data_IF_337220304934
#
_entry.id   IF_337220304934
#
_cell.length_a   1.000
_cell.length_b   1.000
_cell.length_c   1.000
_cell.angle_alpha   90.00
_cell.angle_beta   90.00
_cell.angle_gamma   90.00
#
_symmetry.space_group_name_H-M   'P 1'
#
loop_
_entity.id
_entity.type
_entity.pdbx_description
1 polymer ?
#
# COMPACT_ATOMS: atom_id res chain seq x y z
N UNK A 1 -19.44 -12.38 -5.29
CA UNK A 1 -18.30 -11.22 -4.50
C UNK A 1 -18.43 -10.33 -5.68
N UNK A 2 -18.44 -9.37 -5.03
CA UNK A 2 -17.82 -8.35 -5.67
C UNK A 2 -16.59 -7.49 -4.79
N UNK A 3 -15.54 -7.54 -5.23
CA UNK A 3 -14.54 -6.75 -4.71
C UNK A 3 -14.18 -5.57 -5.45
N UNK A 4 -14.05 -4.47 -4.67
CA UNK A 4 -13.39 -3.03 -4.84
C UNK A 4 -12.27 -2.73 -3.76
N UNK A 5 -11.30 -2.27 -4.70
CA UNK A 5 -9.99 -1.90 -4.46
C UNK A 5 -9.74 0.07 -3.83
N UNK A 6 -10.27 -0.09 -2.86
CA UNK A 6 -10.24 1.32 -1.97
C UNK A 6 -8.53 2.00 -2.40
N UNK A 7 -7.97 2.09 -3.62
CA UNK A 7 -6.53 2.79 -4.26
C UNK A 7 -6.13 3.47 -5.10
N UNK A 8 -5.65 4.40 -5.18
CA UNK A 8 -5.20 5.18 -6.94
C UNK A 8 -3.97 4.55 -7.13
N UNK A 9 -3.13 3.36 -6.57
CA UNK A 9 -2.11 3.13 -6.61
C UNK A 9 -2.31 2.14 -7.76
N UNK A 10 -1.37 2.58 -9.25
CA UNK A 10 -1.45 1.69 -10.35
C UNK A 10 -1.04 0.11 -10.03
N UNK A 11 0.10 0.29 -9.52
CA UNK A 11 0.99 -0.66 -8.93
C UNK A 11 -0.15 -1.96 -7.92
N UNK A 12 -0.80 -1.08 -7.34
CA UNK A 12 -1.55 -2.29 -6.50
C UNK A 12 -3.04 -3.13 -7.37
N UNK A 13 -3.61 -2.26 -8.10
CA UNK A 13 -4.04 -2.61 -9.09
C UNK A 13 -3.54 -4.23 -10.20
N UNK A 14 -1.99 -3.91 -10.48
CA UNK A 14 -1.30 -4.47 -11.73
C UNK A 14 -0.81 -5.76 -10.73
N UNK A 15 -0.72 -5.79 -8.86
CA UNK A 15 -0.75 -6.66 -8.56
C UNK A 15 -1.74 -8.02 -8.25
N UNK A 16 -2.89 -7.37 -7.88
CA UNK A 16 -4.00 -7.50 -7.72
C UNK A 16 -4.64 -8.22 -9.15
N UNK A 17 -4.60 -7.71 -10.24
CA UNK A 17 -4.95 -8.67 -12.18
C UNK A 17 -3.91 -9.52 -11.83
N UNK A 18 -2.56 -9.58 -11.99
CA UNK A 18 -1.81 -10.49 -11.97
C UNK A 18 -2.07 -11.95 -11.53
N UNK A 19 -2.88 -11.75 -10.01
CA UNK A 19 -3.35 -12.31 -8.81
C UNK A 19 -4.34 -13.11 -9.45
N UNK A 20 -4.98 -12.64 -10.95
CA UNK A 20 -6.28 -13.45 -10.72
C UNK A 20 -7.65 -12.60 -10.43
N UNK A 21 -7.48 -11.76 -9.71
CA UNK A 21 -8.62 -11.31 -9.51
C UNK A 21 -9.48 -10.16 -10.20
N UNK A 22 -10.82 -9.98 -10.51
CA UNK A 22 -11.66 -8.94 -10.67
C UNK A 22 -12.00 -8.40 -9.71
N UNK A 23 -11.68 -7.26 -10.04
CA UNK A 23 -12.05 -5.65 -8.89
C UNK A 23 -12.61 -4.65 -9.59
N UNK A 24 -12.98 -3.77 -9.06
CA UNK A 24 -13.92 -1.83 -9.55
C UNK A 24 -12.29 -1.59 -8.53
N UNK A 25 -11.68 -0.13 -9.16
CA UNK A 25 -11.02 0.62 -7.78
C UNK A 25 -11.93 1.95 -7.41
N UNK A 26 -11.83 1.75 -6.26
CA UNK A 26 -12.46 3.19 -6.01
C UNK A 26 -11.76 4.07 -5.02
N UNK A 27 -10.98 4.81 -5.29
CA UNK A 27 -10.01 5.49 -4.94
C UNK A 27 -10.23 6.74 -3.43
N UNK A 28 -9.81 6.34 -1.98
CA UNK A 28 -10.65 7.87 -1.60
C UNK A 28 -9.25 8.82 -1.18
N UNK A 29 -9.66 10.03 -0.81
CA UNK A 29 -8.54 11.00 -0.30
C UNK A 29 -8.71 11.01 1.49
N UNK A 30 -7.42 10.55 1.97
CA UNK A 30 -7.65 10.65 3.40
C UNK A 30 -6.68 11.64 3.75
N UNK A 31 -6.49 11.83 5.20
CA UNK A 31 -5.24 12.62 6.10
C UNK A 31 -4.62 11.52 6.18
N UNK A 32 -3.60 11.22 5.35
CA UNK A 32 -2.19 10.08 5.96
C UNK A 32 -1.09 10.70 6.87
N UNK A 33 -1.11 11.81 7.32
CA UNK A 33 -0.68 12.58 8.49
C UNK A 33 0.00 11.48 9.30
N UNK A 34 1.24 10.85 9.99
CA UNK A 34 1.37 10.20 11.17
C UNK A 34 0.58 11.06 12.67
N UNK A 35 0.04 10.13 13.63
CA UNK A 35 -0.33 10.76 14.74
C UNK A 35 0.84 10.76 15.54
N UNK A 36 0.81 11.28 16.73
CA UNK A 36 1.51 11.71 17.50
C UNK A 36 1.93 10.28 18.66
N UNK A 37 3.06 9.41 18.89
CA UNK A 37 2.89 8.06 19.50
C UNK A 37 2.31 7.06 18.73
N UNK A 38 2.18 7.20 17.38
CA UNK A 38 1.79 6.48 16.00
C UNK A 38 2.64 5.38 15.93
N UNK A 39 2.94 3.50 16.39
CA UNK A 39 4.18 3.10 15.53
C UNK A 39 3.81 3.28 14.12
N UNK A 40 5.05 2.82 13.18
CA UNK A 40 4.43 2.39 11.70
C UNK A 40 3.72 1.34 11.60
N UNK A 41 3.71 0.36 12.20
CA UNK A 41 2.81 -1.05 11.80
C UNK A 41 0.75 -0.16 12.55
N UNK A 42 0.83 0.38 13.55
CA UNK A 42 -0.41 1.06 13.71
C UNK A 42 -0.83 2.11 12.56
N UNK A 43 0.02 2.70 12.37
CA UNK A 43 0.17 3.61 10.88
C UNK A 43 -0.82 3.36 9.82
N UNK A 44 0.21 2.08 9.17
CA UNK A 44 -0.58 1.64 8.23
C UNK A 44 -1.65 0.55 7.97
N UNK A 45 -1.65 -0.25 9.80
CA UNK A 45 -3.40 -0.53 9.64
C UNK A 45 -3.88 0.00 9.67
N UNK A 46 -3.91 1.53 10.41
CA UNK A 46 -5.06 2.57 10.80
C UNK A 46 -5.40 3.17 9.00
N UNK A 47 -4.44 3.71 8.21
CA UNK A 47 -5.19 4.12 6.92
C UNK A 47 -5.46 2.79 6.14
N UNK A 48 -4.90 1.45 5.93
CA UNK A 48 -5.59 0.70 5.61
C UNK A 48 -7.13 0.71 5.54
N UNK A 49 -7.25 0.78 6.80
CA UNK A 49 -8.91 0.44 7.70
C UNK A 49 -9.77 1.59 7.45
N UNK A 50 -8.89 3.08 7.33
CA UNK A 50 -9.57 4.08 7.44
C UNK A 50 -10.07 4.32 5.85
N UNK A 51 -8.99 3.46 4.60
CA UNK A 51 -9.61 3.71 3.18
C UNK A 51 -10.39 2.91 3.02
N UNK A 52 -10.83 1.58 3.22
CA UNK A 52 -11.64 0.49 3.62
C UNK A 52 -12.84 1.06 3.91
N UNK A 53 -13.19 1.73 5.04
CA UNK A 53 -14.23 2.33 5.62
C UNK A 53 -15.19 3.52 4.91
N UNK A 54 -14.31 4.44 4.32
CA UNK A 54 -14.05 5.57 3.40
C UNK A 54 -15.11 4.73 2.42
N UNK A 55 -14.32 4.25 1.66
CA UNK A 55 -14.88 2.91 0.20
C UNK A 55 -15.80 3.01 0.60
N UNK A 56 -16.49 1.95 1.67
CA UNK A 56 -17.39 1.62 1.64
C UNK A 56 -18.69 2.08 2.08
N UNK A 57 -18.47 3.37 3.02
CA UNK A 57 -19.56 4.42 3.19
C UNK A 57 -20.04 4.79 1.52
N UNK A 58 -18.64 5.29 0.67
CA UNK A 58 -19.09 5.92 -1.19
C UNK A 58 -19.83 4.80 -1.40
N UNK A 59 -19.39 3.42 -1.47
CA UNK A 59 -20.23 2.70 -2.23
C UNK A 59 -21.59 2.13 -1.93
N UNK A 60 -21.54 1.87 -0.91
CA UNK A 60 -23.21 2.36 0.07
C UNK A 60 -24.00 3.63 -0.43
N UNK A 61 -23.80 4.70 -0.32
CA UNK A 61 -24.06 6.32 -0.85
C UNK A 61 -24.13 6.20 -2.39
N UNK A 62 -23.60 5.29 -3.05
CA UNK A 62 -23.67 5.26 -4.70
C UNK A 62 -24.63 4.24 -4.80
N UNK A 63 -25.00 3.48 -4.19
CA UNK A 63 -25.38 2.40 -4.39
C UNK A 63 -27.26 2.21 -3.72
N UNK A 64 -27.47 3.03 -2.84
CA UNK A 64 -28.35 4.14 -2.51
C UNK A 64 -29.41 4.76 -3.28
N UNK A 65 -28.23 5.50 -4.17
CA UNK A 65 -29.31 6.61 -5.58
C UNK A 65 -29.33 6.08 -6.95
N UNK A 66 -28.98 4.46 -6.97
CA UNK A 66 -29.69 3.44 -8.12
C UNK A 66 -30.49 2.60 -7.78
N UNK A 67 -31.88 2.46 -8.53
CA UNK A 67 -32.75 1.33 -8.49
C UNK A 67 -32.52 -0.17 -8.97
N UNK A 68 -32.60 -1.27 -8.74
CA UNK A 68 -32.51 -2.23 -9.15
C UNK A 68 -31.01 -3.25 -8.91
N UNK A 69 -30.72 -4.14 -10.16
CA UNK A 69 -29.68 -4.99 -9.65
C UNK A 69 -28.63 -4.21 -8.72
N UNK A 70 -28.12 -3.08 -8.74
CA UNK A 70 -26.83 -2.31 -8.03
C UNK A 70 -27.10 -2.41 -7.02
N UNK A 71 -28.60 -1.84 -6.60
CA UNK A 71 -28.75 -2.11 -5.08
C UNK A 71 -28.72 -3.11 -4.06
N UNK A 72 -29.31 -4.46 -4.81
CA UNK A 72 -28.32 -5.97 -4.46
C UNK A 72 -26.98 -5.74 -4.53
N UNK A 73 -26.34 -5.62 -5.40
CA UNK A 73 -24.99 -5.60 -5.23
C UNK A 73 -24.40 -5.15 -4.18
N UNK A 74 -24.68 -4.22 -3.29
CA UNK A 74 -24.15 -3.89 -2.37
C UNK A 74 -24.55 -4.67 -1.11
N UNK A 75 -24.88 -5.59 -0.84
CA UNK A 75 -24.85 -6.46 0.01
C UNK A 75 -23.74 -7.07 0.34
N UNK A 76 -22.96 -8.03 -1.28
CA UNK A 76 -22.15 -8.56 -1.60
C UNK A 76 -20.90 -7.72 -1.79
N UNK A 77 -20.76 -6.98 -1.36
CA UNK A 77 -19.22 -5.94 -1.58
C UNK A 77 -18.06 -6.24 -0.55
N UNK A 78 -17.12 -6.64 -1.23
CA UNK A 78 -15.95 -6.48 -0.63
C UNK A 78 -14.78 -5.81 -0.66
N UNK A 79 -14.98 -5.07 0.46
CA UNK A 79 -13.61 -3.43 -0.12
C UNK A 79 -12.25 -3.59 0.86
N UNK A 80 -11.45 -3.46 -0.25
CA UNK A 80 -9.84 -3.74 -0.10
C UNK A 80 -9.33 -2.35 0.06
N UNK A 81 -8.74 -2.11 1.15
CA UNK A 81 -7.74 -0.43 1.37
C UNK A 81 -6.36 -1.49 2.00
N UNK A 82 -5.55 -0.69 1.35
CA UNK A 82 -4.06 -0.67 1.95
C UNK A 82 -3.25 0.47 1.75
N UNK A 83 -2.58 0.15 2.84
CA UNK A 83 -1.45 1.51 2.33
C UNK A 83 0.23 1.27 2.82
N UNK A 84 1.26 1.94 2.37
CA UNK A 84 2.36 1.05 2.83
C UNK A 84 3.18 2.16 3.00
N UNK A 85 3.94 1.87 3.88
CA UNK A 85 5.70 2.84 4.24
C UNK A 85 6.64 2.22 4.11
N UNK A 86 8.07 3.04 4.39
CA UNK A 86 8.93 3.01 4.48
C UNK A 86 9.83 2.96 5.67
N UNK A 87 10.25 2.40 6.81
CA UNK A 87 10.68 2.56 7.57
C UNK A 87 12.51 2.10 7.61
N UNK A 88 12.94 3.17 8.51
CA UNK A 88 14.47 2.98 9.01
C UNK A 88 14.85 3.80 10.07
N UNK A 89 15.37 2.77 10.81
CA UNK A 89 15.93 3.19 12.52
C UNK A 89 14.19 3.39 13.44
N UNK A 90 13.09 3.00 13.05
CA UNK A 90 11.68 3.38 13.62
C UNK A 90 10.79 4.59 12.67
N UNK A 91 12.30 5.48 12.17
CA UNK A 91 11.46 6.52 11.31
C UNK A 91 10.61 6.02 9.88
N UNK A 92 9.20 7.17 9.94
CA UNK A 92 8.40 6.50 8.36
C UNK A 92 8.89 7.71 7.67
N UNK A 93 9.33 6.90 6.55
CA UNK A 93 9.75 7.81 5.32
C UNK A 93 8.20 7.91 4.46
N UNK A 94 7.70 8.34 4.34
CA UNK A 94 6.77 8.93 3.41
C UNK A 94 7.33 9.38 1.98
N UNK A 95 6.11 9.96 1.23
CA UNK A 95 6.74 10.07 0.11
C UNK A 95 7.73 11.39 0.02
N UNK A 96 8.55 11.68 -0.63
CA UNK A 96 9.56 12.53 -0.61
C UNK A 96 8.79 14.18 -0.91
N UNK A 97 8.36 15.21 -0.17
CA UNK A 97 8.30 16.72 -0.27
C UNK A 97 9.03 16.92 -1.92
N UNK A 98 10.43 17.00 -2.42
CA UNK A 98 10.86 17.60 -3.33
C UNK A 98 12.11 16.79 -3.60
N UNK A 99 13.11 17.30 -4.57
CA UNK A 99 14.36 16.15 -4.51
C UNK A 99 15.43 16.31 -3.54
N UNK A 100 15.09 17.22 -3.07
CA UNK A 100 16.04 16.98 -1.72
C UNK A 100 15.80 16.31 -0.34
N UNK A 101 14.69 16.66 -0.39
CA UNK A 101 14.06 15.16 0.38
C UNK A 101 14.14 13.54 0.11
N UNK A 102 14.11 13.28 -1.47
CA UNK A 102 14.30 12.42 -1.83
C UNK A 102 15.73 11.91 -2.13
N UNK A 103 16.54 12.81 -1.69
CA UNK A 103 18.01 12.66 -1.50
C UNK A 103 18.66 12.56 -0.14
N UNK A 104 17.61 13.17 0.45
CA UNK A 104 17.91 12.29 1.97
C UNK A 104 17.43 11.14 2.52
N UNK A 105 16.36 11.10 2.21
CA UNK A 105 16.00 9.57 2.12
C UNK A 105 16.68 8.66 1.43
N UNK A 106 17.45 8.46 -0.01
CA UNK A 106 18.53 7.66 -0.14
C UNK A 106 19.34 7.80 0.25
N UNK A 107 19.53 8.65 1.08
CA UNK A 107 21.09 8.67 1.92
C UNK A 107 20.86 7.84 2.75
N UNK A 108 19.80 8.03 3.93
CA UNK A 108 19.16 7.27 5.04
C UNK A 108 18.78 5.86 4.48
N UNK A 109 18.96 5.50 3.31
CA UNK A 109 18.64 3.89 3.28
C UNK A 109 19.74 3.26 2.70
N UNK A 110 20.73 4.48 1.69
CA UNK A 110 22.25 3.70 1.36
C UNK A 110 22.89 2.67 1.83
N UNK A 111 23.14 1.70 1.77
CA UNK A 111 24.10 0.63 2.41
C UNK A 111 23.72 0.04 3.55
N UNK A 112 22.46 0.03 3.89
CA UNK A 112 21.83 -0.26 5.05
C UNK A 112 20.22 -1.51 4.59
N UNK A 113 20.05 -1.78 5.59
CA UNK A 113 18.53 -2.82 5.54
C UNK A 113 17.40 -1.87 6.36
N UNK A 114 16.22 -1.51 5.33
CA UNK A 114 15.10 -1.42 5.99
C UNK A 114 14.37 -2.02 6.06
N UNK A 115 12.64 -1.96 6.50
CA UNK A 115 11.50 -2.20 6.62
C UNK A 115 10.41 -1.70 5.69
N UNK A 116 9.89 -2.48 5.02
CA UNK A 116 8.91 -2.04 4.32
C UNK A 116 7.47 -2.43 4.39
N UNK A 117 6.56 -2.11 5.04
CA UNK A 117 5.42 -2.26 6.10
C UNK A 117 3.76 -2.19 5.45
N UNK A 118 3.20 -3.42 4.80
CA UNK A 118 1.93 -2.34 3.96
C UNK A 118 0.78 -3.05 5.16
N UNK A 119 0.01 -2.43 5.59
CA UNK A 119 -1.41 -2.47 6.21
C UNK A 119 -2.28 -3.12 4.85
N UNK A 120 -2.91 -4.18 5.64
CA UNK A 120 -4.77 -4.16 4.59
C UNK A 120 -5.60 -4.20 5.22
N UNK A 121 -6.88 -4.09 4.96
CA UNK A 121 -7.73 -4.22 5.41
C UNK A 121 -9.20 -4.74 4.60
N UNK A 122 -9.30 -6.14 5.11
CA UNK A 122 -10.58 -5.84 4.34
C UNK A 122 -12.31 -6.25 4.73
N UNK A 123 -12.98 -5.23 4.12
CA UNK A 123 -14.37 -4.98 4.88
C UNK A 123 -15.37 -5.39 4.01
N UNK A 124 -16.27 -5.76 4.67
CA UNK A 124 -18.00 -6.57 4.53
C UNK A 124 -18.85 -5.27 5.11
N UNK A 125 -20.14 -5.06 5.28
CA UNK A 125 -21.08 -4.23 5.45
C UNK A 125 -21.14 -5.41 6.53
N UNK A 126 -20.88 -6.50 7.43
CA UNK A 126 -20.76 -7.03 8.64
C UNK A 126 -19.76 -7.19 9.47
N UNK A 127 -18.17 -6.93 8.79
CA UNK A 127 -17.14 -7.53 9.88
C UNK A 127 -15.79 -6.60 8.69
N UNK A 128 -14.62 -6.52 9.23
CA UNK A 128 -13.34 -6.19 9.11
C UNK A 128 -12.44 -6.73 9.51
N UNK A 129 -11.52 -7.33 8.65
CA UNK A 129 -10.44 -8.18 8.68
C UNK A 129 -8.85 -7.80 7.98
N UNK A 130 -8.38 -7.57 9.30
CA UNK A 130 -6.74 -6.46 8.73
C UNK A 130 -5.49 -7.02 9.34
N UNK A 131 -4.79 -6.86 8.63
CA UNK A 131 -3.40 -7.40 8.50
C UNK A 131 -2.38 -6.43 8.11
N UNK A 132 -0.72 -6.60 9.21
CA UNK A 132 0.00 -5.92 8.62
C UNK A 132 1.32 -6.94 8.14
N UNK A 133 1.94 -6.39 6.58
CA UNK A 133 3.10 -7.41 6.31
C UNK A 133 4.39 -6.81 6.89
N UNK A 134 5.59 -7.46 6.75
CA UNK A 134 6.68 -6.63 7.07
C UNK A 134 7.72 -7.22 6.32
N UNK A 135 8.07 -6.25 5.08
CA UNK A 135 9.34 -7.17 4.22
C UNK A 135 10.76 -6.28 4.90
N UNK A 136 11.78 -6.91 4.83
CA UNK A 136 13.13 -6.32 4.91
C UNK A 136 14.13 -6.01 3.63
N UNK A 137 14.32 -5.23 3.25
CA UNK A 137 15.14 -4.73 1.84
C UNK A 137 16.59 -4.40 2.23
N UNK A 138 17.33 -4.43 1.35
CA UNK A 138 18.76 -4.51 1.89
C UNK A 138 19.29 -3.65 0.37
N UNK A 139 20.01 -2.55 0.78
CA UNK A 139 19.76 -1.66 -0.23
C UNK A 139 21.79 -1.56 -0.34
N UNK A 140 22.54 -1.51 -1.50
CA UNK A 140 23.80 -1.60 -1.73
C UNK A 140 24.17 -0.03 -1.42
N UNK A 141 25.27 0.29 -1.23
CA UNK A 141 25.77 1.50 -1.05
C UNK A 141 25.90 2.19 -2.12
N UNK A 142 25.24 3.30 -2.23
CA UNK A 142 24.91 4.66 -3.30
C UNK A 142 25.82 5.76 -2.96
N UNK A 143 26.59 6.00 -4.25
CA UNK A 143 27.32 6.96 -4.79
C UNK A 143 26.78 8.35 -4.62
N UNK A 144 27.43 9.33 -4.25
CA UNK A 144 26.49 11.06 -4.46
C UNK A 144 26.16 10.69 -5.93
N UNK A 145 26.70 10.15 -7.10
CA UNK A 145 25.93 10.15 -8.56
C UNK A 145 24.95 9.07 -8.53
N UNK A 146 25.05 8.12 -8.24
CA UNK A 146 23.60 7.09 -8.13
C UNK A 146 22.78 7.88 -7.85
N UNK A 147 22.84 8.72 -6.67
CA UNK A 147 21.76 9.34 -5.67
C UNK A 147 21.02 10.38 -6.80
N UNK A 148 21.89 11.24 -7.41
CA UNK A 148 21.48 12.76 -8.05
C UNK A 148 21.27 11.99 -9.68
N UNK A 149 21.23 10.99 -9.91
CA UNK A 149 20.80 9.94 -11.30
C UNK A 149 19.32 9.31 -11.40
N UNK A 150 19.43 8.74 -10.08
CA UNK A 150 17.97 8.50 -9.62
C UNK A 150 16.93 9.68 -9.39
N UNK A 151 17.60 9.90 -8.43
CA UNK A 151 16.45 11.40 -7.84
C UNK A 151 16.15 12.45 -9.60
N UNK A 152 17.18 12.23 -10.43
CA UNK A 152 17.29 13.39 -11.68
C UNK A 152 15.97 12.09 -12.32
N UNK A 153 15.81 11.42 -12.31
CA UNK A 153 14.44 10.28 -13.43
C UNK A 153 13.54 10.60 -13.07
N UNK A 154 13.34 11.16 -11.71
CA UNK A 154 12.14 11.30 -10.85
C UNK A 154 11.25 10.00 -10.51
N UNK A 155 11.35 9.00 -10.41
CA UNK A 155 10.76 7.60 -10.42
C UNK A 155 10.21 7.22 -8.77
N UNK A 156 11.25 8.07 -7.99
CA UNK A 156 11.05 7.74 -6.80
C UNK A 156 9.88 9.07 -6.36
N UNK A 157 9.69 9.86 -7.08
CA UNK A 157 8.54 11.16 -6.07
C UNK A 157 7.44 11.35 -5.77
N UNK A 158 6.65 10.11 -5.98
CA UNK A 158 5.03 9.84 -5.84
C UNK A 158 5.00 7.87 -5.17
N UNK A 159 6.53 7.84 -4.19
CA UNK A 159 7.29 6.54 -3.70
C UNK A 159 7.26 6.72 -1.96
N UNK A 160 6.82 5.93 -1.30
CA UNK A 160 7.40 5.96 -0.15
C UNK A 160 8.81 5.84 0.32
N UNK A 161 9.79 6.31 0.63
CA UNK A 161 11.17 6.00 1.17
C UNK A 161 11.64 6.45 -0.63
N UNK A 162 10.81 7.53 -0.94
CA UNK A 162 12.00 7.70 -2.56
C UNK A 162 12.23 6.90 -3.52
N UNK A 163 11.86 5.64 -3.91
CA UNK A 163 12.10 4.54 -4.64
C UNK A 163 11.25 3.53 -4.78
N UNK A 164 11.48 2.79 -5.90
CA UNK A 164 10.72 1.84 -6.57
C UNK A 164 11.61 0.73 -6.86
N UNK A 165 10.81 -0.58 -6.09
CA UNK A 165 11.62 -2.15 -6.30
C UNK A 165 12.13 -2.53 -7.46
N UNK A 166 10.83 -2.30 -7.97
CA UNK A 166 10.28 -2.73 -9.51
C UNK A 166 11.09 -1.96 -10.88
N UNK A 167 11.84 -0.81 -10.43
CA UNK A 167 12.05 0.28 -11.36
C UNK A 167 13.80 0.38 -11.88
N UNK A 168 14.04 1.63 -11.75
CA UNK A 168 14.93 2.06 -12.14
C UNK A 168 16.03 1.44 -10.75
N UNK A 169 15.72 2.18 -9.36
CA UNK A 169 16.47 1.23 -7.86
C UNK A 169 16.31 0.07 -7.96
N UNK A 170 15.82 -0.85 -8.69
CA UNK A 170 15.99 -2.07 -8.77
C UNK A 170 17.53 -2.61 -8.84
N UNK A 171 18.82 -1.89 -9.42
CA UNK A 171 20.26 -2.36 -9.57
C UNK A 171 20.79 -1.50 -8.17
N UNK A 172 20.13 -1.14 -7.24
CA UNK A 172 20.34 -1.14 -5.94
C UNK A 172 19.71 -2.10 -4.83
N UNK A 173 18.49 -2.91 -4.99
CA UNK A 173 18.53 -3.82 -4.06
C UNK A 173 19.33 -5.30 -4.33
N UNK A 174 19.81 -5.28 -3.17
CA UNK A 174 20.82 -6.84 -3.22
C UNK A 174 20.24 -7.95 -2.53
N UNK A 175 18.67 -7.40 -1.86
CA UNK A 175 18.25 -8.92 -1.46
C UNK A 175 16.80 -8.11 -0.56
N UNK A 176 15.79 -8.58 -0.86
CA UNK A 176 14.50 -8.71 -0.14
C UNK A 176 14.13 -9.96 0.83
N UNK A 177 13.90 -9.53 2.03
CA UNK A 177 13.54 -10.88 2.66
C UNK A 177 12.74 -10.88 3.20
N UNK A 178 11.19 -11.36 2.73
CA UNK A 178 9.78 -11.31 2.79
C UNK A 178 9.27 -11.49 1.54
N UNK A 179 7.87 -10.77 1.39
CA UNK A 179 7.19 -10.75 0.28
C UNK A 179 7.51 -9.26 -0.78
N UNK A 180 8.14 -9.55 -2.40
CA UNK A 180 8.66 -8.66 -3.03
C UNK A 180 7.09 -8.02 -3.02
N UNK A 181 5.93 -8.55 -3.51
CA UNK A 181 4.48 -7.50 -3.89
C UNK A 181 4.26 -7.08 -2.58
N UNK A 182 4.79 -7.14 -1.24
CA UNK A 182 4.81 -5.98 -0.13
C UNK A 182 5.27 -4.74 -0.23
N UNK A 183 6.63 -5.27 -0.86
CA UNK A 183 7.39 -3.73 -1.33
C UNK A 183 6.78 -3.08 -2.53
N UNK A 184 6.10 -3.86 -3.22
CA UNK A 184 5.77 -3.21 -4.85
C UNK A 184 4.52 -2.51 -3.91
N UNK A 185 3.91 -2.73 -2.66
CA UNK A 185 2.98 -2.03 -2.19
C UNK A 185 1.34 -3.23 -2.06
N UNK A 186 1.57 -4.41 -2.36
CA UNK A 186 0.23 -5.16 -1.81
C UNK A 186 0.49 -6.66 -1.91
N UNK A 187 1.13 -7.18 -0.37
CA UNK A 187 1.36 -8.29 -0.43
C UNK A 187 -0.08 -9.66 -0.57
N UNK A 188 0.23 -9.94 -1.58
CA UNK A 188 -1.05 -10.66 -2.21
C UNK A 188 -1.30 -12.12 -1.84
N UNK A 189 -0.34 -12.65 -1.32
CA UNK A 189 -0.51 -13.76 -0.15
C UNK A 189 -1.23 -13.50 0.74
N UNK A 190 -0.92 -12.56 1.48
CA UNK A 190 -1.87 -11.95 2.62
C UNK A 190 -2.84 -11.70 2.12
N UNK A 191 -3.32 -10.76 1.34
CA UNK A 191 -4.70 -10.17 0.65
C UNK A 191 -5.36 -11.89 0.98
N UNK A 192 -4.96 -12.63 0.05
CA UNK A 192 -5.89 -13.75 -0.61
C UNK A 192 -5.67 -14.44 0.90
N UNK A 193 -5.14 -14.42 2.07
CA UNK A 193 -5.54 -15.11 2.86
C UNK A 193 -6.65 -14.46 4.04
N UNK A 194 -6.86 -13.29 3.61
CA UNK A 194 -7.73 -12.65 4.86
C UNK A 194 -8.80 -12.53 3.61
N UNK A 195 -8.96 -12.70 2.19
CA UNK A 195 -10.21 -12.09 1.39
C UNK A 195 -10.77 -14.08 1.51
N UNK A 196 -9.83 -15.20 1.88
CA UNK A 196 -10.60 -16.04 2.47
C UNK A 196 -10.95 -16.00 3.78
N UNK A 197 -11.02 -15.58 4.48
CA UNK A 197 -11.25 -15.63 6.45
C UNK A 197 -12.58 -14.72 6.23
N UNK A 198 -12.75 -13.74 5.05
CA UNK A 198 -14.04 -12.67 5.11
C UNK A 198 -15.03 -13.67 4.32
N UNK A 199 -14.90 -14.40 3.65
CA UNK A 199 -15.23 -15.04 2.99
C UNK A 199 -16.13 -16.60 3.53
N UNK A 200 -15.42 -17.12 4.39
CA UNK A 200 -16.32 -18.62 5.38
C UNK A 200 -16.55 -17.66 6.23
N UNK A 201 -16.79 -16.40 6.71
CA UNK A 201 -17.51 -16.05 8.00
C UNK A 201 -18.31 -15.38 7.61
N UNK A 202 -19.08 -15.36 6.40
CA UNK A 202 -20.22 -14.47 6.08
C UNK A 202 -21.51 -15.45 6.21
#
# INVERSE_FOLDING_TARGET
>A
MHLVLASASPRRAELLRAAGYTFETLPVDLDESVKPGETPAAYVARLAREKSAAAMQRFVARAQSCSGPERAAAHDVVILGADTTVVVDGEILGKPADDADATAMLRKLSGRAHEVLTGISVRTSAAEWGRVETTRVYMTELSAEDIAWYVGSGEGRDKAGSYAVQGLASRFISRIDGSYANVVGLPVAAVAAVLREAVSKR
#
